data_IF_613626600052
#
_entry.id   IF_613626600052
#
_cell.length_a   1.000
_cell.length_b   1.000
_cell.length_c   1.000
_cell.angle_alpha   90.00
_cell.angle_beta   90.00
_cell.angle_gamma   90.00
#
_symmetry.space_group_name_H-M   'P 1'
#
loop_
_entity.id
_entity.type
_entity.pdbx_description
1 polymer ?
#
# COMPACT_ATOMS: atom_id res chain seq x y z
N UNK A 1 23.47 -28.73 -18.79
CA UNK A 1 22.51 -27.86 -18.12
C UNK A 1 21.43 -29.14 -17.54
N UNK A 2 21.48 -28.94 -16.61
CA UNK A 2 20.35 -29.99 -15.85
C UNK A 2 18.99 -29.18 -15.50
N UNK A 3 18.04 -29.82 -16.14
CA UNK A 3 16.63 -28.99 -16.13
C UNK A 3 15.93 -29.12 -15.00
N UNK A 4 15.47 -27.58 -15.17
CA UNK A 4 14.70 -27.34 -13.50
C UNK A 4 13.62 -28.04 -13.98
N UNK A 5 12.67 -28.62 -14.73
CA UNK A 5 12.22 -29.69 -15.00
C UNK A 5 12.14 -30.78 -13.77
N UNK A 6 13.19 -31.31 -13.76
CA UNK A 6 13.30 -32.17 -13.01
C UNK A 6 13.68 -32.36 -11.32
N UNK A 7 13.80 -31.06 -11.06
CA UNK A 7 14.48 -30.20 -9.70
C UNK A 7 12.85 -30.00 -9.16
N UNK A 8 11.78 -29.73 -9.94
CA UNK A 8 10.19 -29.41 -9.85
C UNK A 8 9.49 -30.50 -9.61
N UNK A 9 10.30 -31.80 -9.96
CA UNK A 9 9.31 -32.90 -10.07
C UNK A 9 10.25 -33.76 -8.82
N UNK A 10 11.46 -33.96 -8.31
CA UNK A 10 12.08 -33.88 -6.90
C UNK A 10 11.15 -33.13 -5.78
N UNK A 11 10.91 -32.21 -5.71
CA UNK A 11 10.23 -30.58 -5.08
C UNK A 11 9.03 -31.64 -4.63
N UNK A 12 8.08 -31.92 -5.50
CA UNK A 12 6.69 -32.43 -5.53
C UNK A 12 6.84 -34.00 -4.80
N UNK A 13 7.69 -34.86 -5.25
CA UNK A 13 7.77 -36.27 -4.87
C UNK A 13 8.68 -35.93 -2.88
N UNK A 14 9.07 -34.92 -2.73
CA UNK A 14 9.36 -34.61 -1.06
C UNK A 14 8.11 -34.15 -0.40
N UNK A 15 7.72 -33.40 -1.31
CA UNK A 15 6.10 -32.49 -0.37
C UNK A 15 5.29 -33.55 -0.32
N UNK A 16 4.97 -34.63 -1.01
CA UNK A 16 3.99 -35.31 -1.30
C UNK A 16 4.51 -36.78 -0.28
N UNK A 17 5.30 -36.62 0.30
CA UNK A 17 6.25 -37.67 1.12
C UNK A 17 6.25 -36.99 2.67
N UNK A 18 5.79 -35.46 2.53
CA UNK A 18 5.54 -35.02 4.26
C UNK A 18 4.35 -35.74 5.16
N UNK A 19 4.43 -35.94 6.55
CA UNK A 19 2.75 -35.34 7.38
C UNK A 19 2.33 -34.78 6.50
N UNK A 20 0.84 -34.84 7.01
CA UNK A 20 0.13 -33.77 6.68
C UNK A 20 -0.01 -33.03 7.35
N UNK A 21 0.33 -32.34 8.17
CA UNK A 21 0.72 -31.40 9.42
C UNK A 21 1.62 -30.69 8.75
N UNK A 22 2.79 -31.21 8.39
CA UNK A 22 3.81 -30.48 7.75
C UNK A 22 3.47 -30.30 6.42
N UNK A 23 2.92 -30.43 5.67
CA UNK A 23 2.13 -30.16 4.10
C UNK A 23 1.44 -28.78 4.59
N UNK A 24 0.48 -28.49 5.36
CA UNK A 24 -0.53 -27.71 5.97
C UNK A 24 0.44 -26.42 6.29
N UNK A 25 1.52 -26.82 7.41
CA UNK A 25 1.92 -25.40 7.77
C UNK A 25 2.66 -24.89 6.62
N UNK A 26 3.37 -25.95 5.70
CA UNK A 26 4.41 -25.24 4.71
C UNK A 26 3.01 -24.56 3.53
N UNK A 27 1.82 -25.29 3.19
CA UNK A 27 0.81 -24.35 2.21
C UNK A 27 0.39 -23.17 3.04
N UNK A 28 0.02 -23.02 4.53
CA UNK A 28 0.16 -21.78 5.19
C UNK A 28 0.58 -21.04 5.44
N UNK A 29 2.06 -20.96 5.60
CA UNK A 29 3.26 -19.71 5.20
C UNK A 29 3.13 -19.47 3.77
N UNK A 30 2.86 -20.31 2.79
CA UNK A 30 2.81 -20.20 1.37
C UNK A 30 1.86 -19.40 0.62
N UNK A 31 0.61 -19.75 1.31
CA UNK A 31 -0.81 -18.65 0.97
C UNK A 31 -1.15 -17.84 1.97
N UNK A 32 -0.28 -17.94 2.71
CA UNK A 32 -0.69 -16.23 3.82
C UNK A 32 0.06 -15.68 3.79
N UNK A 33 0.03 -13.67 3.56
CA UNK A 33 0.57 -12.68 3.53
C UNK A 33 0.99 -12.16 5.11
N UNK A 34 1.42 -11.33 5.53
CA UNK A 34 1.64 -10.83 6.33
C UNK A 34 0.82 -9.57 6.38
N UNK A 35 0.09 -8.96 6.78
CA UNK A 35 -0.87 -7.69 7.19
C UNK A 35 0.21 -6.75 6.87
N UNK A 36 0.14 -5.61 5.87
CA UNK A 36 0.78 -4.71 5.90
C UNK A 36 0.53 -3.38 5.25
N UNK A 37 0.69 -2.17 5.30
CA UNK A 37 0.82 -0.88 4.50
C UNK A 37 0.84 -0.94 2.94
N UNK A 38 0.17 -1.20 1.81
CA UNK A 38 0.45 -1.21 1.03
C UNK A 38 0.13 0.11 0.10
N UNK A 39 1.42 1.30 -0.07
CA UNK A 39 1.41 2.67 -0.78
C UNK A 39 1.18 2.47 -2.16
N UNK A 40 0.72 2.61 -2.96
CA UNK A 40 0.24 2.89 -4.23
C UNK A 40 0.60 4.37 -4.14
N UNK A 41 1.45 5.20 -5.11
CA UNK A 41 1.89 6.61 -5.62
C UNK A 41 2.36 6.32 -7.03
N UNK A 42 2.29 7.24 -7.23
CA UNK A 42 2.95 8.02 -8.68
C UNK A 42 3.67 8.86 -8.59
N UNK A 43 4.64 8.96 -9.02
CA UNK A 43 6.27 9.35 -8.98
C UNK A 43 5.99 10.91 -8.11
N UNK A 44 5.16 11.60 -8.69
CA UNK A 44 4.71 12.83 -7.81
C UNK A 44 4.11 12.38 -6.98
N UNK A 45 3.34 11.93 -6.08
CA UNK A 45 2.62 11.56 -5.62
C UNK A 45 4.35 11.15 -3.98
N UNK A 46 4.84 10.38 -4.42
CA UNK A 46 6.29 9.82 -3.65
C UNK A 46 7.31 10.92 -3.78
N UNK A 47 7.65 12.07 -4.25
CA UNK A 47 8.25 13.25 -4.07
C UNK A 47 7.62 14.08 -3.11
N UNK A 48 6.30 14.53 -3.70
CA UNK A 48 5.59 15.44 -2.33
C UNK A 48 5.06 14.80 -1.70
N UNK A 49 5.13 13.73 -0.84
CA UNK A 49 4.42 13.28 0.60
C UNK A 49 6.19 12.93 1.27
N UNK A 50 6.95 13.49 0.74
CA UNK A 50 8.52 12.88 1.85
C UNK A 50 8.71 10.88 1.67
N UNK A 51 7.59 10.21 1.28
CA UNK A 51 7.74 8.95 1.34
C UNK A 51 8.64 7.93 1.59
N UNK A 52 9.37 8.51 0.63
CA UNK A 52 10.94 7.47 0.58
C UNK A 52 11.73 7.76 1.61
N UNK A 53 11.84 9.09 2.48
CA UNK A 53 12.21 9.07 3.76
C UNK A 53 11.34 8.18 4.90
N UNK A 54 10.32 8.31 4.66
CA UNK A 54 10.09 7.75 5.77
C UNK A 54 10.08 6.24 5.61
N UNK A 55 9.99 5.79 4.42
CA UNK A 55 10.22 4.19 3.80
C UNK A 55 11.69 3.66 4.43
N UNK A 56 12.74 4.37 3.98
CA UNK A 56 13.93 4.38 4.67
C UNK A 56 14.06 3.94 6.04
N UNK A 57 13.20 4.62 7.53
CA UNK A 57 13.10 4.39 8.68
C UNK A 57 12.66 3.12 8.44
N UNK A 58 11.33 2.65 7.51
CA UNK A 58 10.65 1.63 7.97
C UNK A 58 10.91 0.54 7.53
N UNK A 59 10.79 -1.28 7.97
CA UNK A 59 11.46 -2.01 7.78
C UNK A 59 10.17 -2.36 6.54
N UNK A 60 10.61 -3.32 5.35
CA UNK A 60 10.02 -3.60 3.89
C UNK A 60 9.01 -4.78 4.90
N UNK A 61 8.83 -5.02 5.50
CA UNK A 61 7.89 -6.31 6.54
C UNK A 61 7.02 -5.64 6.83
N UNK A 62 7.25 -3.93 7.14
CA UNK A 62 5.87 -3.22 7.32
C UNK A 62 5.14 -2.40 6.34
N UNK A 63 5.91 -2.01 5.43
CA UNK A 63 5.25 -1.16 4.25
C UNK A 63 5.96 -1.31 2.58
N UNK A 64 4.88 -1.56 1.96
CA UNK A 64 5.02 -1.92 0.77
C UNK A 64 5.16 -0.70 -0.43
N UNK A 65 5.95 -0.02 -0.99
CA UNK A 65 6.10 1.15 -1.89
C UNK A 65 5.60 0.53 -3.30
N UNK A 66 4.39 0.64 -4.21
CA UNK A 66 3.99 0.48 -5.37
C UNK A 66 5.07 -1.17 -5.68
N UNK A 67 4.77 -1.71 -4.61
CA UNK A 67 5.04 -3.67 -5.33
C UNK A 67 3.75 -3.77 -5.82
N UNK A 68 4.20 -4.43 -7.14
CA UNK A 68 3.48 -5.01 -8.08
C UNK A 68 1.99 -5.84 -7.53
N UNK A 69 0.71 -5.52 -7.52
CA UNK A 69 0.17 -6.36 -7.28
C UNK A 69 0.56 -7.86 -8.22
N UNK A 70 0.51 -8.78 -6.77
CA UNK A 70 1.23 -9.98 -7.35
C UNK A 70 0.56 -10.82 -8.50
N UNK A 71 0.05 -11.13 -9.63
CA UNK A 71 -0.51 -11.93 -10.89
C UNK A 71 -0.16 -12.67 -10.76
N UNK A 72 0.66 -13.79 -10.17
CA UNK A 72 1.34 -15.10 -10.11
C UNK A 72 -0.25 -16.11 -9.64
N UNK A 73 -0.82 -15.29 -8.37
CA UNK A 73 -2.10 -15.60 -7.79
C UNK A 73 -3.24 -16.66 -8.47
N UNK A 74 -3.48 -16.32 -9.92
CA UNK A 74 -4.17 -16.48 -10.85
C UNK A 74 -3.84 -18.23 -11.32
N UNK A 75 -2.51 -18.80 -11.28
CA UNK A 75 -2.61 -19.70 -11.29
C UNK A 75 -3.14 -21.05 -10.32
N UNK A 76 -3.36 -20.85 -9.00
CA UNK A 76 -3.13 -21.30 -7.81
C UNK A 76 -4.75 -22.01 -7.70
N UNK A 77 -4.83 -23.54 -6.70
CA UNK A 77 -6.42 -23.83 -6.57
C UNK A 77 -7.09 -22.24 -6.01
N UNK A 78 -8.19 -22.74 -5.89
CA UNK A 78 -9.77 -21.57 -5.86
C UNK A 78 -9.12 -21.93 -4.17
N UNK A 79 -8.98 -22.70 -3.41
CA UNK A 79 -9.06 -22.61 -1.63
C UNK A 79 -7.33 -21.52 -1.67
N UNK A 80 -6.50 -22.21 -2.16
CA UNK A 80 -5.20 -21.49 -2.01
C UNK A 80 -5.23 -19.84 -2.35
N UNK A 81 -6.33 -19.29 -3.77
CA UNK A 81 -6.40 -18.05 -3.65
C UNK A 81 -7.61 -17.27 -2.63
N UNK A 82 -7.98 -18.41 -1.86
CA UNK A 82 -9.01 -17.65 -1.33
C UNK A 82 -8.38 -17.13 0.12
N UNK A 83 -7.44 -17.89 0.35
CA UNK A 83 -6.90 -17.67 1.72
C UNK A 83 -5.70 -16.81 1.83
N UNK A 84 -4.74 -16.85 0.46
CA UNK A 84 -4.06 -15.42 0.27
C UNK A 84 -4.83 -14.44 0.26
N UNK A 85 -6.33 -14.29 -0.76
CA UNK A 85 -6.99 -13.45 -0.46
C UNK A 85 -7.40 -12.26 0.79
N UNK A 86 -7.69 -13.47 1.95
CA UNK A 86 -8.35 -12.96 2.85
C UNK A 86 -7.03 -12.67 3.51
N UNK A 87 -5.73 -13.19 3.18
CA UNK A 87 -4.54 -12.92 4.62
C UNK A 87 -4.47 -11.43 4.25
N UNK A 88 -3.96 -10.88 2.56
CA UNK A 88 -3.55 -9.97 2.00
C UNK A 88 -4.45 -9.10 1.94
N UNK A 89 -5.78 -8.99 1.45
CA UNK A 89 -6.59 -8.20 1.56
C UNK A 89 -7.15 -7.62 2.70
N UNK A 90 -7.28 -8.44 3.82
CA UNK A 90 -7.23 -8.68 4.78
C UNK A 90 -8.01 -7.45 6.00
N UNK A 91 -8.67 -7.53 7.06
CA UNK A 91 -8.94 -6.00 8.14
C UNK A 91 -7.84 -5.60 8.19
N UNK A 92 -6.45 -6.66 8.40
CA UNK A 92 -5.51 -6.12 9.10
C UNK A 92 -4.52 -5.13 8.15
N UNK A 93 -4.52 -5.07 6.78
CA UNK A 93 -3.86 -4.97 5.73
C UNK A 93 -4.42 -3.55 5.20
N UNK A 94 -3.93 -2.46 5.24
CA UNK A 94 -4.30 -1.06 4.90
C UNK A 94 -3.75 -0.69 3.23
N UNK A 95 -4.53 -0.15 2.62
CA UNK A 95 -4.30 0.43 1.28
C UNK A 95 -4.61 1.72 1.41
N UNK A 96 -3.24 2.08 1.01
CA UNK A 96 -3.03 3.82 1.08
C UNK A 96 -2.66 4.52 -0.34
N UNK A 97 -3.82 5.34 -0.95
CA UNK A 97 -3.60 5.59 -2.64
C UNK A 97 -3.20 6.70 -2.40
N UNK A 98 -1.84 7.14 -3.31
CA UNK A 98 -1.54 8.09 -3.54
C UNK A 98 -1.57 9.19 -4.58
N UNK A 99 -2.14 9.72 -4.90
CA UNK A 99 -2.62 10.51 -6.63
C UNK A 99 -3.81 11.81 -6.49
N UNK A 100 -3.87 12.02 -7.21
CA UNK A 100 -4.20 13.25 -8.05
C UNK A 100 -5.78 12.25 -8.40
N UNK A 101 -6.94 13.08 -8.85
CA UNK A 101 -7.99 12.33 -9.60
C UNK A 101 -7.31 11.78 -10.63
N UNK A 102 -6.45 11.17 -10.75
CA UNK A 102 -5.63 10.19 -12.37
C UNK A 102 -6.52 9.01 -12.16
N UNK A 103 -6.87 8.76 -13.19
CA UNK A 103 -7.19 7.53 -13.98
C UNK A 103 -6.50 5.97 -13.98
N UNK A 104 -4.97 6.15 -13.49
CA UNK A 104 -4.04 5.44 -12.97
C UNK A 104 -4.66 4.54 -11.73
N UNK A 105 -5.08 5.12 -10.43
CA UNK A 105 -5.91 4.35 -9.78
C UNK A 105 -6.76 2.83 -10.07
N UNK A 106 -7.75 3.38 -11.14
CA UNK A 106 -8.19 2.39 -11.54
C UNK A 106 -7.80 1.16 -12.17
N UNK A 107 -6.46 1.61 -12.77
CA UNK A 107 -5.49 0.66 -13.74
C UNK A 107 -4.64 -0.09 -12.61
N UNK A 108 -3.91 0.27 -11.54
CA UNK A 108 -3.28 0.16 -10.72
C UNK A 108 -3.57 -1.08 -10.05
N UNK A 109 -5.05 -0.87 -9.21
CA UNK A 109 -5.73 -1.62 -8.47
C UNK A 109 -6.41 -3.01 -9.28
N UNK A 110 -6.50 -2.65 -10.29
CA UNK A 110 -7.16 -4.02 -11.50
C UNK A 110 -8.20 -4.34 -10.67
N UNK A 111 -8.28 -5.62 -11.22
CA UNK A 111 -9.42 -6.48 -10.52
C UNK A 111 -9.49 -6.64 -8.87
N UNK A 112 -8.28 -6.43 -8.25
CA UNK A 112 -7.91 -6.26 -6.88
C UNK A 112 -8.74 -5.40 -6.55
N UNK A 113 -9.52 -4.45 -6.51
CA UNK A 113 -10.17 -3.25 -6.01
C UNK A 113 -11.09 -4.09 -4.95
N UNK A 114 -11.72 -5.31 -5.87
CA UNK A 114 -13.43 -5.48 -4.93
C UNK A 114 -12.92 -6.47 -3.69
N UNK A 115 -11.52 -6.56 -3.80
CA UNK A 115 -11.13 -7.46 -2.49
C UNK A 115 -10.37 -6.32 -1.07
N UNK A 116 -10.51 -5.00 -1.57
CA UNK A 116 -9.83 -4.33 -0.93
C UNK A 116 -10.61 -3.72 0.05
N UNK A 117 -11.65 -3.93 1.61
CA UNK A 117 -12.40 -3.76 1.91
C UNK A 117 -12.51 -1.94 2.59
N UNK A 118 -11.44 -1.63 2.82
CA UNK A 118 -10.80 0.01 3.33
C UNK A 118 -9.84 1.03 2.70
N UNK A 119 -10.36 0.95 1.15
CA UNK A 119 -9.12 2.07 0.10
C UNK A 119 -9.00 3.42 0.67
N UNK A 120 -8.02 3.71 1.09
CA UNK A 120 -7.99 4.93 1.68
C UNK A 120 -7.16 5.72 0.60
N UNK A 121 -7.81 7.24 0.29
CA UNK A 121 -7.10 7.97 -0.46
C UNK A 121 -6.93 8.86 0.13
N UNK A 122 -4.98 9.51 -0.59
CA UNK A 122 -4.74 10.32 0.77
C UNK A 122 -4.45 11.55 -0.56
N UNK A 123 -4.86 12.45 -0.01
CA UNK A 123 -5.05 13.78 -0.76
C UNK A 123 -3.69 14.80 -0.76
N UNK A 124 -2.72 14.73 -1.35
CA UNK A 124 -1.34 15.29 -1.29
C UNK A 124 -1.52 16.71 -1.92
N UNK A 125 -1.76 17.65 -0.87
CA UNK A 125 -1.76 18.84 -1.13
C UNK A 125 -1.28 19.38 -1.84
N UNK A 126 -1.90 19.90 -3.17
CA UNK A 126 -0.53 20.31 -3.98
C UNK A 126 -1.86 20.42 -5.39
N UNK A 127 -1.67 21.94 -5.54
CA UNK A 127 -1.74 23.16 -6.03
C UNK A 127 -3.08 22.87 -7.08
N UNK A 128 -3.34 22.01 -7.52
CA UNK A 128 -4.31 21.84 -8.89
C UNK A 128 -5.57 22.46 -8.62
N UNK A 129 -6.17 22.98 -7.57
CA UNK A 129 -6.67 24.12 -6.98
C UNK A 129 -7.03 25.13 -6.65
N UNK A 130 -5.70 25.75 -6.55
CA UNK A 130 -5.34 27.49 -6.29
C UNK A 130 -5.31 27.09 -4.24
N UNK A 131 -4.87 25.96 -3.75
CA UNK A 131 -4.82 25.93 -2.19
C UNK A 131 -5.87 25.59 -1.61
N UNK A 132 -7.28 25.08 -2.60
CA UNK A 132 -8.54 24.85 -2.18
C UNK A 132 -9.16 23.88 -2.60
N UNK A 133 -9.39 22.73 -0.80
CA UNK A 133 -9.65 21.25 -0.91
C UNK A 133 -10.63 21.20 -1.41
N UNK A 134 -10.48 20.53 -2.43
CA UNK A 134 -11.63 19.60 -3.40
C UNK A 134 -12.65 18.86 -1.95
N UNK A 135 -14.08 19.11 -2.49
CA UNK A 135 -14.66 18.81 -1.77
C UNK A 135 -15.07 16.34 -2.21
N UNK A 136 -14.96 16.20 -0.74
CA UNK A 136 -14.89 14.36 -1.37
C UNK A 136 -15.73 14.09 -2.33
N UNK A 137 -17.33 14.93 -2.09
CA UNK A 137 -18.33 14.49 -3.45
C UNK A 137 -17.74 14.38 -4.72
N UNK A 138 -17.35 15.38 -5.12
CA UNK A 138 -16.70 16.15 -6.22
C UNK A 138 -15.44 15.21 -6.58
N UNK A 139 -14.54 14.91 -6.00
CA UNK A 139 -13.46 14.32 -5.80
C UNK A 139 -14.36 12.82 -6.16
N UNK A 140 -15.42 12.00 -5.24
CA UNK A 140 -15.60 10.86 -6.00
C UNK A 140 -16.42 10.72 -7.29
N UNK A 141 -17.22 11.90 -7.86
CA UNK A 141 -17.60 12.27 -9.20
C UNK A 141 -16.65 12.16 -10.09
N UNK A 142 -15.58 12.88 -10.00
CA UNK A 142 -14.30 12.69 -10.72
C UNK A 142 -13.80 11.48 -11.15
N UNK A 143 -13.70 10.73 -10.11
CA UNK A 143 -12.79 9.02 -10.00
C UNK A 143 -14.20 8.42 -10.87
N UNK A 144 -15.49 8.55 -10.35
CA UNK A 144 -16.23 7.88 -11.05
C UNK A 144 -16.94 7.95 -12.73
N UNK A 145 -16.51 9.48 -13.29
CA UNK A 145 -16.54 10.10 -13.77
C UNK A 145 -15.12 9.34 -14.82
N UNK A 146 -14.11 9.58 -14.76
CA UNK A 146 -12.24 8.59 -14.71
C UNK A 146 -13.10 7.13 -14.91
N UNK A 147 -14.14 6.76 -14.91
CA UNK A 147 -14.56 5.23 -15.08
C UNK A 147 -14.03 4.54 -14.18
N UNK A 148 -13.61 4.71 -12.66
CA UNK A 148 -13.92 4.15 -11.80
C UNK A 148 -15.18 3.53 -11.20
N UNK A 149 -15.11 2.08 -10.75
CA UNK A 149 -16.57 1.30 -10.44
C UNK A 149 -16.80 2.60 -9.17
N UNK A 150 -18.48 3.38 -9.02
CA UNK A 150 -19.07 3.61 -8.31
C UNK A 150 -19.46 2.86 -7.17
N UNK A 151 -19.47 1.86 -6.49
CA UNK A 151 -19.65 1.00 -5.33
C UNK A 151 -18.05 1.30 -4.99
N UNK A 152 -16.77 0.71 -5.51
CA UNK A 152 -15.57 1.39 -5.05
C UNK A 152 -15.27 2.68 -4.74
N UNK A 153 -15.99 3.57 -5.81
CA UNK A 153 -15.34 4.76 -5.19
C UNK A 153 -16.21 5.62 -4.13
N UNK A 154 -17.57 4.84 -3.45
CA UNK A 154 -18.19 4.99 -2.37
C UNK A 154 -17.12 4.79 -1.08
N UNK A 155 -16.52 3.32 -1.30
CA UNK A 155 -16.22 2.84 -0.35
C UNK A 155 -14.38 3.41 0.27
N UNK A 156 -14.07 4.59 -0.46
CA UNK A 156 -13.12 5.05 -0.39
C UNK A 156 -13.14 6.34 1.05
N UNK A 157 -11.60 6.18 1.67
CA UNK A 157 -11.57 7.02 2.58
C UNK A 157 -10.67 7.84 2.62
N UNK A 158 -11.18 9.07 2.65
CA UNK A 158 -10.00 10.46 2.12
C UNK A 158 -9.69 10.62 3.61
N UNK A 159 -8.38 10.34 3.31
CA UNK A 159 -7.43 10.65 4.43
C UNK A 159 -6.32 11.47 4.24
N UNK A 160 -5.49 11.88 5.69
CA UNK A 160 -4.42 13.01 5.05
C UNK A 160 -3.07 12.63 5.26
N UNK A 161 -2.05 12.86 4.22
CA UNK A 161 -0.81 12.55 4.79
C UNK A 161 -0.22 12.12 6.13
N UNK A 162 -0.49 12.98 7.01
CA UNK A 162 -0.34 12.98 8.47
C UNK A 162 -0.66 11.52 9.06
N UNK A 163 -1.83 11.25 8.45
CA UNK A 163 -2.52 10.07 9.01
C UNK A 163 -1.68 8.41 8.75
N UNK A 164 -1.70 9.13 7.33
CA UNK A 164 -0.79 7.39 6.88
C UNK A 164 0.57 7.21 7.70
N UNK A 165 1.50 8.34 7.64
CA UNK A 165 2.37 8.70 8.52
C UNK A 165 2.60 8.28 9.89
N UNK A 166 1.51 8.47 10.85
CA UNK A 166 1.08 7.83 12.06
C UNK A 166 0.43 6.42 12.13
N UNK A 167 0.10 5.77 10.83
CA UNK A 167 0.22 4.43 10.79
C UNK A 167 1.06 3.66 10.44
N UNK A 168 1.79 4.04 9.55
CA UNK A 168 3.05 3.80 9.05
C UNK A 168 3.72 3.51 10.46
N UNK A 169 4.16 4.74 11.29
CA UNK A 169 5.02 4.92 12.68
C UNK A 169 4.28 3.97 13.71
N UNK A 170 3.32 3.89 13.76
CA UNK A 170 1.90 2.92 14.64
C UNK A 170 2.79 1.43 14.64
N UNK A 171 2.53 1.18 12.77
CA UNK A 171 2.91 -0.48 12.64
C UNK A 171 4.32 -0.90 12.64
N UNK A 172 4.99 -0.02 12.17
CA UNK A 172 6.61 0.11 12.39
C UNK A 172 7.04 -0.08 14.36
N UNK A 173 6.20 0.09 14.92
CA UNK A 173 6.53 0.31 16.29
C UNK A 173 7.44 1.61 16.69
N UNK A 174 7.42 2.52 16.12
CA UNK A 174 7.89 4.17 16.51
C UNK A 174 6.96 4.77 17.34
N UNK A 175 7.46 5.19 18.30
CA UNK A 175 7.03 6.57 18.99
C UNK A 175 6.67 7.39 18.62
N UNK A 176 5.69 8.09 18.07
CA UNK A 176 5.18 9.21 17.63
C UNK A 176 5.19 10.57 18.67
N UNK A 177 5.95 10.28 19.52
CA UNK A 177 6.04 11.68 20.26
C UNK A 177 7.48 12.40 20.19
N UNK A 178 8.05 11.97 19.59
CA UNK A 178 9.86 12.77 18.62
C UNK A 178 9.94 13.79 18.14
N UNK A 179 8.52 14.02 16.87
CA UNK A 179 8.23 14.48 16.09
C UNK A 179 7.90 16.21 16.33
N UNK A 180 7.78 16.90 17.39
CA UNK A 180 6.87 17.79 17.37
C UNK A 180 8.24 18.88 18.01
N UNK A 181 8.84 18.79 18.00
CA UNK A 181 10.36 19.49 18.43
C UNK A 181 11.24 19.87 17.35
N UNK A 182 11.58 20.45 16.24
CA UNK A 182 12.44 21.02 15.22
C UNK A 182 11.69 22.14 14.28
N UNK A 183 11.08 22.91 14.90
CA UNK A 183 10.95 24.54 14.53
C UNK A 183 11.87 25.41 15.76
N UNK A 184 13.16 25.09 15.53
CA UNK A 184 13.81 26.84 16.00
C UNK A 184 13.85 27.42 14.82
N UNK A 185 13.36 28.50 15.53
CA UNK A 185 13.50 30.05 14.78
C UNK A 185 14.71 30.33 14.05
N UNK A 186 15.29 31.00 13.19
CA UNK A 186 15.89 31.68 12.38
C UNK A 186 15.74 32.66 12.07
N UNK A 187 15.19 33.55 12.95
CA UNK A 187 14.66 35.04 12.82
C UNK A 187 15.94 35.67 13.25
N UNK A 188 16.83 36.48 12.78
CA UNK A 188 16.95 37.35 13.47
C UNK A 188 19.07 37.63 13.27
N UNK A 189 19.33 38.01 12.04
CA UNK A 189 20.22 38.48 11.89
C UNK A 189 20.64 39.77 10.65
N UNK A 190 20.12 41.18 10.31
CA UNK A 190 20.17 41.83 9.49
C UNK A 190 20.84 42.78 10.26
N UNK A 191 22.16 43.19 10.25
CA UNK A 191 23.09 44.49 10.63
C UNK A 191 23.58 45.51 9.14
N UNK A 192 23.27 46.03 9.09
CA UNK A 192 24.06 47.22 7.85
C UNK A 192 25.11 47.74 8.94
N UNK A 193 26.10 47.99 8.14
CA UNK A 193 27.09 48.84 8.54
C UNK A 193 27.63 49.28 6.95
N UNK A 194 27.73 50.43 6.98
CA UNK A 194 28.84 51.51 6.28
C UNK A 194 29.48 51.40 5.13
#
# INVERSE_FOLDING_TARGET
MASDSDDSLKLRALIEGLPQELQDIIYDMTFTADPKIHIYASARGVREGKLKELLAECSTRVVDLNDGLHPHLLWLDRHSRQKFASSYYGPDSVFAIYGGLEWRVSIILGSHRDCISEPRLVHVGGDNFGGKRIPESMCRNMLVGGGMDAAFASRLIFIKHDEVVKLVKERAGISTEDAEVTEVSSEGERKAED
#
